data_IF_748577727913
#
_entry.id   IF_748577727913
#
_cell.length_a   1.000
_cell.length_b   1.000
_cell.length_c   1.000
_cell.angle_alpha   90.00
_cell.angle_beta   90.00
_cell.angle_gamma   90.00
#
_symmetry.space_group_name_H-M   'P 1'
#
loop_
_entity.id
_entity.type
_entity.pdbx_description
1 polymer ?
#
# COMPACT_ATOMS: atom_id res chain seq x y z
N UNK A 1 64.80 -19.92 12.02
CA UNK A 1 63.29 -20.82 11.26
C UNK A 1 62.81 -21.03 12.27
N UNK A 2 61.57 -20.67 12.51
CA UNK A 2 60.48 -19.76 11.99
C UNK A 2 59.99 -18.23 13.06
N UNK A 3 59.78 -17.46 12.96
CA UNK A 3 59.40 -16.36 13.93
C UNK A 3 57.59 -16.08 13.68
N UNK A 4 57.28 -16.78 14.66
CA UNK A 4 55.42 -17.12 14.44
C UNK A 4 54.69 -15.82 14.71
N UNK A 5 54.52 -14.73 13.96
CA UNK A 5 54.22 -13.36 14.08
C UNK A 5 53.16 -13.85 14.60
N UNK A 6 52.46 -13.68 15.34
CA UNK A 6 50.97 -13.82 16.64
C UNK A 6 50.60 -12.72 15.86
N UNK A 7 49.54 -12.46 15.07
CA UNK A 7 49.32 -11.43 14.59
C UNK A 7 47.55 -11.03 15.79
N UNK A 8 48.11 -10.13 16.93
CA UNK A 8 47.16 -9.62 17.60
C UNK A 8 45.69 -8.88 17.39
N UNK A 9 44.83 -9.54 16.70
CA UNK A 9 43.73 -9.00 16.29
C UNK A 9 43.22 -8.27 17.75
N UNK A 10 42.90 -7.06 17.31
CA UNK A 10 42.70 -5.96 18.55
C UNK A 10 41.33 -6.46 19.03
N UNK A 11 40.85 -6.67 19.89
CA UNK A 11 39.28 -6.99 20.60
C UNK A 11 38.88 -5.49 20.12
N UNK A 12 39.59 -4.58 20.46
CA UNK A 12 38.92 -3.22 20.26
C UNK A 12 38.46 -2.89 18.74
N UNK A 13 38.75 -3.18 17.54
CA UNK A 13 38.34 -3.03 16.33
C UNK A 13 37.62 -3.84 16.12
N UNK A 14 37.65 -5.33 16.65
CA UNK A 14 36.40 -6.19 16.03
C UNK A 14 35.15 -5.82 16.91
N UNK A 15 34.78 -5.40 18.09
CA UNK A 15 33.91 -4.11 18.61
C UNK A 15 33.39 -3.13 17.89
N UNK A 16 34.59 -2.22 17.48
CA UNK A 16 33.79 -0.91 16.57
C UNK A 16 32.97 -1.70 15.53
N UNK A 17 33.60 -2.59 14.78
CA UNK A 17 32.95 -3.33 13.45
C UNK A 17 31.43 -3.49 14.02
N UNK A 18 31.43 -4.58 14.87
CA UNK A 18 30.01 -5.06 15.35
C UNK A 18 29.35 -3.44 15.19
N UNK A 19 29.47 -3.02 16.40
CA UNK A 19 29.25 -1.41 15.98
C UNK A 19 28.41 -0.62 14.93
N UNK A 20 29.62 -0.65 13.87
CA UNK A 20 29.43 0.02 12.76
C UNK A 20 28.37 -1.26 11.70
N UNK A 21 28.24 -2.39 12.22
CA UNK A 21 27.69 -3.23 11.72
C UNK A 21 25.81 -2.86 12.12
N UNK A 22 25.54 -2.82 13.14
CA UNK A 22 24.58 -2.87 13.99
C UNK A 22 23.51 -1.52 13.59
N UNK A 23 24.38 -0.13 13.69
CA UNK A 23 24.53 0.78 13.27
C UNK A 23 23.93 1.08 11.27
N UNK A 24 24.61 0.21 10.66
CA UNK A 24 24.15 0.28 9.44
C UNK A 24 22.69 -0.77 8.93
N UNK A 25 22.77 -1.85 9.90
CA UNK A 25 21.83 -2.89 10.32
C UNK A 25 20.69 -2.02 10.49
N UNK A 26 20.53 -0.81 11.43
CA UNK A 26 18.99 0.06 11.89
C UNK A 26 19.01 0.87 10.97
N UNK A 27 19.67 1.35 10.06
CA UNK A 27 19.38 2.47 8.79
C UNK A 27 18.99 2.01 7.82
N UNK A 28 19.08 0.51 7.45
CA UNK A 28 18.45 0.05 6.21
C UNK A 28 16.86 0.02 6.70
N UNK A 29 16.38 1.02 5.97
CA UNK A 29 14.62 1.38 5.85
C UNK A 29 14.23 -0.44 5.24
N UNK A 30 13.32 -0.79 6.49
CA UNK A 30 13.01 -1.99 5.92
C UNK A 30 11.11 -1.28 5.80
N UNK A 31 11.43 -1.83 4.33
CA UNK A 31 10.12 -1.84 3.84
C UNK A 31 8.87 -2.83 4.36
N UNK A 32 8.41 -2.44 5.61
CA UNK A 32 7.01 -3.44 5.94
C UNK A 32 5.81 -3.14 4.36
N UNK A 33 6.14 -4.03 3.45
CA UNK A 33 4.67 -3.34 2.89
C UNK A 33 3.67 -4.18 3.16
N UNK A 34 2.47 -4.18 3.92
CA UNK A 34 1.65 -4.80 4.32
C UNK A 34 0.39 -5.09 2.82
N UNK A 35 0.91 -6.57 2.76
CA UNK A 35 0.29 -7.03 2.30
C UNK A 35 -1.34 -7.25 2.11
N UNK A 36 -2.40 -6.73 1.53
CA UNK A 36 -3.67 -6.38 2.14
C UNK A 36 -4.16 -8.14 1.77
N UNK A 37 -4.89 -8.46 2.94
CA UNK A 37 -5.25 -9.87 2.66
C UNK A 37 -6.38 -9.63 2.69
N UNK A 38 -7.67 -9.87 1.34
CA UNK A 38 -8.42 -10.00 0.62
C UNK A 38 -9.32 -10.64 1.74
N UNK A 39 -10.61 -9.83 2.58
CA UNK A 39 -11.60 -10.41 3.16
C UNK A 39 -12.66 -10.88 3.31
N UNK A 40 -13.30 -10.08 2.40
CA UNK A 40 -14.72 -10.44 1.93
C UNK A 40 -15.07 -9.66 0.89
N UNK A 41 -16.09 -9.85 -0.15
CA UNK A 41 -16.85 -9.25 -1.01
C UNK A 41 -18.38 -9.51 -0.93
N UNK A 42 -19.30 -8.29 -1.04
CA UNK A 42 -21.02 -8.86 -1.88
C UNK A 42 -21.28 -8.21 -2.80
N UNK A 43 -21.99 -8.70 -4.00
CA UNK A 43 -22.43 -8.44 -4.91
C UNK A 43 -23.63 -8.74 -5.11
N UNK A 44 -24.42 -7.48 -6.04
CA UNK A 44 -25.90 -8.28 -6.05
C UNK A 44 -26.22 -9.15 -6.99
N UNK A 45 -27.05 -9.99 -6.58
CA UNK A 45 -26.96 -11.91 -7.36
C UNK A 45 -28.05 -11.25 -8.34
N UNK A 46 -28.55 -10.80 -8.57
CA UNK A 46 -29.66 -10.57 -9.39
C UNK A 46 -29.47 -9.65 -11.22
N UNK A 47 -28.27 -9.01 -11.18
CA UNK A 47 -28.34 -7.44 -11.74
C UNK A 47 -27.23 -7.45 -12.77
N UNK A 48 -27.03 -7.78 -13.55
CA UNK A 48 -26.05 -7.71 -14.46
C UNK A 48 -26.09 -6.27 -15.51
N UNK A 49 -25.10 -5.24 -15.20
CA UNK A 49 -25.21 -4.63 -16.53
C UNK A 49 -24.72 -5.05 -17.56
N UNK A 50 -25.37 -4.33 -18.85
CA UNK A 50 -24.78 -4.89 -20.25
C UNK A 50 -23.51 -4.65 -20.53
N UNK A 51 -22.49 -4.64 -21.40
CA UNK A 51 -21.36 -4.71 -21.75
C UNK A 51 -21.69 -3.21 -22.66
N UNK A 52 -20.54 -2.12 -22.83
CA UNK A 52 -20.84 -1.24 -23.21
C UNK A 52 -21.66 -0.10 -23.36
N UNK A 53 -22.53 -0.28 -22.05
CA UNK A 53 -23.56 0.34 -21.34
C UNK A 53 -23.36 1.95 -20.74
N UNK A 54 -23.69 2.73 -20.59
CA UNK A 54 -23.75 4.07 -19.69
C UNK A 54 -23.16 4.09 -18.04
N UNK A 55 -23.41 2.59 -17.93
CA UNK A 55 -22.91 2.36 -16.59
C UNK A 55 -21.88 1.86 -16.46
N UNK A 56 -21.23 1.12 -17.66
CA UNK A 56 -19.78 0.43 -17.59
C UNK A 56 -18.96 1.58 -17.47
N UNK A 57 -19.89 2.67 -18.02
CA UNK A 57 -18.80 4.12 -18.74
C UNK A 57 -18.38 4.92 -17.44
N UNK A 58 -19.59 4.64 -16.73
CA UNK A 58 -19.35 5.70 -15.16
C UNK A 58 -19.14 5.29 -14.16
N UNK A 59 -19.30 3.38 -14.29
CA UNK A 59 -18.40 3.18 -12.96
C UNK A 59 -16.98 2.96 -13.14
N UNK A 60 -16.50 3.07 -14.53
CA UNK A 60 -14.76 3.40 -15.14
C UNK A 60 -14.39 4.50 -14.43
N UNK A 61 -15.13 5.57 -14.63
CA UNK A 61 -14.98 7.29 -14.13
C UNK A 61 -15.10 6.90 -12.48
N UNK A 62 -16.04 6.81 -11.99
CA UNK A 62 -16.26 5.91 -10.67
C UNK A 62 -14.86 5.77 -9.89
N UNK A 63 -14.49 4.64 -10.49
CA UNK A 63 -13.08 3.57 -9.90
C UNK A 63 -11.92 4.60 -10.02
N UNK A 64 -11.53 5.23 -11.20
CA UNK A 64 -10.45 6.08 -11.56
C UNK A 64 -10.84 7.01 -10.71
N UNK A 65 -11.70 7.65 -10.39
CA UNK A 65 -11.64 8.79 -9.10
C UNK A 65 -11.18 8.36 -7.56
N UNK A 66 -12.28 6.96 -7.50
CA UNK A 66 -11.66 6.62 -6.20
C UNK A 66 -9.80 6.49 -5.97
N UNK A 67 -9.52 5.65 -7.25
CA UNK A 67 -7.88 5.17 -6.90
C UNK A 67 -7.67 7.13 -7.07
N UNK A 68 -7.72 7.96 -7.38
CA UNK A 68 -6.67 9.19 -7.68
C UNK A 68 -7.10 9.73 -6.51
N UNK A 69 -8.19 9.53 -5.85
CA UNK A 69 -8.02 10.09 -4.09
C UNK A 69 -7.41 9.74 -3.17
N UNK A 70 -6.74 8.03 -3.60
CA UNK A 70 -6.64 7.21 -2.65
C UNK A 70 -5.37 8.07 -1.98
N UNK A 71 -4.91 9.23 -2.56
CA UNK A 71 -3.70 9.55 -1.83
C UNK A 71 -3.52 10.30 -1.23
N UNK A 72 -4.98 11.07 -1.08
CA UNK A 72 -5.39 11.66 -0.02
C UNK A 72 -5.11 11.25 1.65
N UNK A 73 -4.58 12.26 2.42
CA UNK A 73 -4.34 12.35 3.61
C UNK A 73 -5.56 11.66 4.78
N UNK A 74 -6.99 12.57 4.12
CA UNK A 74 -7.68 11.71 5.61
C UNK A 74 -8.30 9.87 5.26
N UNK A 75 -7.95 9.25 4.67
CA UNK A 75 -8.03 7.99 4.24
C UNK A 75 -9.33 7.97 4.05
N UNK A 76 -10.54 8.55 3.75
CA UNK A 76 -11.86 8.88 2.98
C UNK A 76 -11.72 9.46 1.38
N UNK A 77 -12.65 9.02 1.19
CA UNK A 77 -13.24 9.99 -0.27
C UNK A 77 -14.98 9.16 -1.06
N UNK A 78 -15.63 10.02 -0.89
CA UNK A 78 -16.66 9.69 -1.42
C UNK A 78 -17.25 10.28 -2.88
N UNK A 79 -17.68 9.60 -3.95
CA UNK A 79 -17.56 10.18 -5.13
C UNK A 79 -19.02 9.61 -5.55
N UNK A 80 -19.83 10.46 -5.96
CA UNK A 80 -21.33 10.88 -6.73
C UNK A 80 -20.82 11.25 -8.49
N UNK A 81 -21.22 9.97 -9.31
CA UNK A 81 -21.43 10.11 -10.76
C UNK A 81 -22.98 9.97 -11.11
N UNK A 82 -23.21 11.03 -11.56
CA UNK A 82 -25.30 11.16 -12.03
C UNK A 82 -24.73 10.19 -13.36
N UNK A 83 -26.08 9.55 -13.64
CA UNK A 83 -26.20 8.95 -14.64
C UNK A 83 -27.63 9.71 -15.65
N UNK A 84 -27.36 10.21 -16.54
CA UNK A 84 -27.75 10.44 -17.54
C UNK A 84 -29.78 9.84 -18.01
N UNK A 85 -30.43 9.90 -17.59
CA UNK A 85 -31.85 9.36 -17.50
C UNK A 85 -31.97 8.07 -16.73
N UNK A 86 -31.69 7.81 -15.76
CA UNK A 86 -31.10 6.56 -14.97
C UNK A 86 -31.65 7.09 -13.50
N UNK A 87 -32.50 6.56 -12.63
CA UNK A 87 -33.00 6.87 -10.84
C UNK A 87 -31.20 5.77 -10.34
N UNK A 88 -30.51 5.07 -11.38
CA UNK A 88 -29.04 4.66 -10.50
C UNK A 88 -27.95 5.50 -10.72
N UNK A 89 -27.97 6.55 -9.91
CA UNK A 89 -26.79 7.17 -10.14
C UNK A 89 -25.98 6.49 -9.15
N UNK A 90 -24.45 6.25 -9.65
CA UNK A 90 -23.36 5.81 -9.31
C UNK A 90 -22.62 6.50 -8.00
N UNK A 91 -23.08 5.43 -6.86
CA UNK A 91 -22.12 6.01 -5.36
C UNK A 91 -21.63 5.07 -5.35
N UNK A 92 -20.18 5.87 -4.63
CA UNK A 92 -18.78 4.93 -4.55
C UNK A 92 -18.49 5.58 -3.26
N UNK A 93 -17.42 4.83 -2.38
CA UNK A 93 -16.32 5.31 -1.65
C UNK A 93 -15.22 4.31 -1.30
N UNK A 94 -14.22 4.82 -0.57
CA UNK A 94 -13.47 4.15 0.28
C UNK A 94 -12.90 4.44 1.77
N UNK A 95 -12.71 3.78 2.37
CA UNK A 95 -11.97 3.90 3.62
C UNK A 95 -10.85 3.11 3.57
N UNK A 96 -9.81 4.18 4.09
CA UNK A 96 -8.42 3.38 4.84
C UNK A 96 -8.40 2.95 5.99
N UNK A 97 -7.27 2.61 6.53
CA UNK A 97 -7.06 2.05 7.80
C UNK A 97 -6.77 3.46 8.70
N UNK A 98 -7.19 3.64 9.91
CA UNK A 98 -6.94 5.07 10.33
C UNK A 98 -5.18 5.13 11.05
N UNK A 99 -4.81 4.00 11.05
CA UNK A 99 -3.07 3.56 11.78
C UNK A 99 -2.26 3.37 10.46
N UNK A 100 -2.99 3.54 9.68
CA UNK A 100 -2.16 3.51 8.36
C UNK A 100 -1.44 4.86 7.41
N UNK A 101 -0.05 5.35 6.99
CA UNK A 101 -0.12 6.51 6.41
C UNK A 101 -0.31 6.07 4.83
N UNK A 102 -0.49 7.23 4.38
CA UNK A 102 -0.85 7.28 2.92
C UNK A 102 0.33 6.44 2.31
#
# INVERSE_FOLDING_TARGET
>A
EPEMHIFKTSTTATTIQFILLASLLTSLPFPFEASPIYSYHACTETSYYKPKSNFQTALKTLLSSLISNSTLHNGFYTVHIPLFNSPNDLKGLFLCRADTTP
#
